data_IF_120227500746
#
_entry.id   IF_120227500746
#
_cell.length_a   1.000
_cell.length_b   1.000
_cell.length_c   1.000
_cell.angle_alpha   90.00
_cell.angle_beta   90.00
_cell.angle_gamma   90.00
#
_symmetry.space_group_name_H-M   'P 1'
#
loop_
_entity.id
_entity.type
_entity.pdbx_description
1 polymer ?
#
# COMPACT_ATOMS: atom_id res chain seq x y z
N UNK A 1 1.88 -3.69 -22.96
CA UNK A 1 0.70 -3.33 -22.23
C UNK A 1 0.92 -2.15 -21.66
N UNK A 2 0.51 -0.71 -21.94
CA UNK A 2 0.37 0.73 -22.54
C UNK A 2 0.37 0.53 -20.44
N UNK A 3 0.86 1.62 -20.33
CA UNK A 3 0.97 2.16 -18.31
C UNK A 3 -0.33 2.92 -18.43
N UNK A 4 -1.16 2.40 -18.17
CA UNK A 4 -2.74 2.81 -17.92
C UNK A 4 -2.56 4.27 -17.18
N UNK A 5 -1.48 4.49 -15.77
CA UNK A 5 -1.46 5.60 -15.12
C UNK A 5 -0.49 6.14 -15.62
N UNK A 6 0.37 6.09 -16.46
CA UNK A 6 1.68 7.05 -16.47
C UNK A 6 2.03 7.89 -15.72
N UNK A 7 2.72 7.18 -14.64
CA UNK A 7 3.60 7.45 -13.93
C UNK A 7 4.69 8.23 -14.33
N UNK A 8 5.21 9.24 -13.45
CA UNK A 8 6.38 9.52 -13.44
C UNK A 8 7.58 8.96 -12.52
N UNK A 9 8.52 8.12 -12.99
CA UNK A 9 9.64 7.76 -12.51
C UNK A 9 10.80 8.18 -11.76
N UNK A 10 11.13 8.29 -10.49
CA UNK A 10 12.51 8.90 -10.41
C UNK A 10 13.07 8.27 -8.74
N UNK A 11 14.38 7.57 -9.61
CA UNK A 11 14.63 6.71 -9.30
C UNK A 11 14.08 4.78 -8.77
N UNK A 12 13.72 4.97 -7.55
CA UNK A 12 12.72 3.83 -7.35
C UNK A 12 11.47 4.04 -6.90
N UNK A 13 10.80 5.37 -7.29
CA UNK A 13 9.79 5.57 -6.52
C UNK A 13 9.15 5.98 -7.90
N UNK A 14 7.92 5.61 -8.09
CA UNK A 14 6.84 5.79 -9.19
C UNK A 14 5.73 7.04 -8.84
N UNK A 15 5.87 8.23 -9.34
CA UNK A 15 5.13 9.59 -8.93
C UNK A 15 3.67 9.84 -9.34
N UNK A 16 2.75 9.59 -8.72
CA UNK A 16 1.35 9.71 -9.20
C UNK A 16 1.14 11.13 -9.06
N UNK A 17 -0.03 11.45 -10.08
CA UNK A 17 0.15 12.95 -10.48
C UNK A 17 -0.81 13.56 -9.11
N UNK A 18 -1.78 13.03 -8.89
CA UNK A 18 -2.90 13.03 -7.62
C UNK A 18 -3.24 12.24 -6.76
N UNK A 19 -3.74 12.52 -5.62
CA UNK A 19 -4.06 11.22 -4.58
C UNK A 19 -5.63 10.61 -4.85
N UNK A 20 -5.80 10.85 -6.20
CA UNK A 20 -6.80 9.97 -6.63
C UNK A 20 -6.42 9.37 -7.74
N UNK A 21 -5.67 9.49 -8.44
CA UNK A 21 -4.66 8.44 -9.18
C UNK A 21 -4.50 7.61 -7.98
N UNK A 22 -3.18 7.89 -6.93
CA UNK A 22 -3.15 6.71 -5.80
C UNK A 22 -4.33 5.81 -5.30
N UNK A 23 -5.65 6.16 -5.38
CA UNK A 23 -6.57 5.47 -4.81
C UNK A 23 -6.44 4.53 -6.08
N UNK A 24 -7.42 5.08 -6.98
CA UNK A 24 -7.31 4.32 -8.22
C UNK A 24 -5.93 2.94 -8.71
N UNK A 25 -5.17 3.69 -8.15
CA UNK A 25 -3.65 2.76 -7.94
C UNK A 25 -4.20 1.48 -7.48
N UNK A 26 -4.43 1.89 -5.98
CA UNK A 26 -4.48 0.96 -4.98
C UNK A 26 -5.96 0.30 -5.12
N UNK A 27 -7.00 0.45 -5.34
CA UNK A 27 -8.31 -0.30 -5.58
C UNK A 27 -7.68 -1.38 -6.70
N UNK A 28 -7.18 -1.34 -7.98
CA UNK A 28 -6.33 -1.96 -9.28
C UNK A 28 -6.03 -2.79 -8.48
N UNK A 29 -4.59 -2.33 -8.01
CA UNK A 29 -3.45 -3.74 -7.41
C UNK A 29 -4.01 -4.56 -6.13
N UNK A 30 -5.05 -4.08 -5.49
CA UNK A 30 -5.98 -5.00 -4.43
C UNK A 30 -7.08 -5.48 -4.89
N UNK A 31 -7.41 -5.65 -6.15
CA UNK A 31 -8.74 -6.21 -6.77
C UNK A 31 -8.42 -8.18 -6.18
N UNK A 32 -9.21 -8.35 -5.35
CA UNK A 32 -9.08 -9.63 -5.31
C UNK A 32 -7.93 -10.41 -4.03
N UNK A 33 -7.29 -8.75 -3.65
CA UNK A 33 -6.44 -9.12 -2.82
C UNK A 33 -6.79 -9.74 -1.31
N UNK A 34 -5.65 -10.88 -0.43
CA UNK A 34 -6.82 -10.77 1.40
C UNK A 34 -6.10 -9.51 1.94
N UNK A 35 -7.55 -8.71 2.39
CA UNK A 35 -7.77 -8.13 3.58
C UNK A 35 -7.28 -8.43 4.89
N UNK A 36 -5.83 -7.89 4.66
CA UNK A 36 -5.30 -7.99 6.41
C UNK A 36 -6.14 -7.34 7.35
N UNK A 37 -5.64 -7.04 8.78
CA UNK A 37 -6.02 -6.46 9.51
C UNK A 37 -4.96 -5.30 9.32
N UNK A 38 -5.82 -3.76 9.96
CA UNK A 38 -5.40 -2.28 9.76
C UNK A 38 -4.19 -2.11 10.32
N UNK A 39 -2.89 -1.72 10.12
CA UNK A 39 -2.19 -1.29 10.80
C UNK A 39 -2.53 0.30 12.08
N UNK A 40 -1.59 0.47 13.17
CA UNK A 40 -1.86 1.07 14.00
C UNK A 40 -2.01 2.69 13.06
N UNK A 41 -2.03 4.05 13.22
CA UNK A 41 -2.74 4.98 13.01
C UNK A 41 -1.24 5.68 12.10
N UNK A 42 -0.78 6.41 11.47
CA UNK A 42 0.00 7.12 10.84
C UNK A 42 -0.12 8.27 11.60
N UNK A 43 1.08 9.20 11.48
CA UNK A 43 1.18 10.41 12.16
C UNK A 43 0.62 11.20 11.59
N UNK A 44 -0.77 11.42 10.92
CA UNK A 44 -1.48 12.03 10.57
C UNK A 44 -2.65 11.23 11.41
N UNK A 45 -3.13 10.26 12.08
CA UNK A 45 -4.02 10.16 12.49
C UNK A 45 -5.21 8.77 11.78
N UNK A 46 -4.30 8.81 10.33
CA UNK A 46 -5.57 7.96 9.49
C UNK A 46 -4.99 6.01 9.70
N UNK A 47 -5.80 5.26 9.68
CA UNK A 47 -5.60 3.52 9.80
C UNK A 47 -4.84 3.64 8.51
N UNK A 48 -3.51 2.65 8.76
CA UNK A 48 -2.91 1.99 7.51
C UNK A 48 -3.64 1.14 7.03
N UNK A 49 -3.85 0.95 6.06
CA UNK A 49 -4.65 -0.03 5.35
C UNK A 49 -3.72 -1.21 4.72
N UNK A 50 -3.98 -2.25 4.72
CA UNK A 50 -2.67 -3.75 4.72
C UNK A 50 -3.32 -4.67 3.49
N UNK A 51 -3.06 -5.01 2.84
CA UNK A 51 -3.11 -6.26 1.66
C UNK A 51 -2.18 -6.71 1.24
N UNK A 52 -2.59 -8.03 1.02
CA UNK A 52 -1.82 -9.34 0.47
C UNK A 52 -2.04 -9.90 -0.69
N UNK A 53 -1.40 -9.66 -1.77
CA UNK A 53 -1.27 -10.17 -2.65
C UNK A 53 -1.33 -11.14 -3.57
N UNK A 54 -1.44 -11.98 -4.58
CA UNK A 54 -1.72 -12.93 -4.97
C UNK A 54 -0.31 -13.76 -4.52
N UNK A 55 0.42 -13.08 -5.13
CA UNK A 55 2.05 -13.83 -4.98
C UNK A 55 2.68 -13.64 -3.78
N UNK A 56 2.11 -13.32 -2.62
CA UNK A 56 2.10 -13.37 -0.81
C UNK A 56 2.74 -12.23 -0.62
N UNK A 57 3.29 -10.78 -1.93
CA UNK A 57 3.66 -9.19 -1.33
C UNK A 57 2.73 -8.54 -0.46
N UNK A 58 2.55 -8.21 0.46
CA UNK A 58 2.20 -7.72 1.43
C UNK A 58 2.19 -5.47 1.13
N UNK A 59 1.54 -5.08 0.97
CA UNK A 59 1.82 -3.54 0.78
C UNK A 59 0.63 -2.82 1.62
N UNK A 60 0.72 -1.56 1.90
CA UNK A 60 0.25 -0.58 2.22
C UNK A 60 -0.39 0.74 1.84
N UNK A 61 -1.43 1.20 2.15
CA UNK A 61 -1.74 2.40 1.91
C UNK A 61 -1.62 3.73 3.23
N UNK A 62 -0.80 4.58 3.16
CA UNK A 62 -0.63 5.48 3.92
C UNK A 62 -0.65 6.76 3.97
N UNK A 63 -1.20 7.73 4.59
CA UNK A 63 -1.10 9.48 4.74
C UNK A 63 0.15 9.73 4.92
N UNK A 64 0.61 10.46 4.18
CA UNK A 64 1.81 11.33 4.23
C UNK A 64 1.70 12.98 4.69
N UNK A 65 0.77 13.33 4.70
CA UNK A 65 0.41 14.86 4.73
C UNK A 65 -0.93 15.57 4.90
N UNK A 66 -1.18 16.40 5.73
CA UNK A 66 -2.39 16.92 6.13
C UNK A 66 -3.17 17.42 5.32
N UNK A 67 -2.84 17.53 3.92
CA UNK A 67 -3.39 18.07 2.48
C UNK A 67 -4.04 16.78 1.99
N UNK A 68 -3.78 15.57 2.41
CA UNK A 68 -4.57 14.30 1.76
C UNK A 68 -3.55 13.75 0.93
N UNK A 69 -2.38 13.91 0.85
CA UNK A 69 -1.40 13.53 -0.18
C UNK A 69 -1.18 11.80 0.44
N UNK A 70 -1.00 10.66 -0.02
CA UNK A 70 -0.56 9.11 -0.03
C UNK A 70 0.49 8.54 -0.35
N UNK A 71 0.44 7.08 -0.22
CA UNK A 71 1.94 6.37 -0.52
C UNK A 71 1.70 5.12 -0.36
N UNK A 72 1.46 4.72 -1.76
CA UNK A 72 1.48 2.89 -1.68
C UNK A 72 2.83 2.26 -1.36
N UNK A 73 2.92 1.69 0.09
CA UNK A 73 4.40 1.44 0.54
C UNK A 73 4.32 -0.38 -0.04
N UNK A 74 5.41 -1.17 -0.33
CA UNK A 74 5.57 -2.43 -0.20
C UNK A 74 6.01 -3.17 0.98
N UNK A 75 5.90 -3.55 2.21
CA UNK A 75 5.89 -3.73 3.23
C UNK A 75 7.13 -4.93 3.69
N UNK A 76 8.48 -4.36 3.25
CA UNK A 76 9.50 -5.81 3.55
C UNK A 76 9.61 -5.98 4.66
N UNK A 77 9.37 -5.34 5.82
CA UNK A 77 9.25 -5.37 7.30
C UNK A 77 8.43 -6.20 8.22
N UNK A 78 7.30 -7.33 7.47
CA UNK A 78 6.38 -7.40 8.09
C UNK A 78 7.50 -9.60 8.45
N UNK A 79 8.53 -9.51 9.25
CA UNK A 79 8.36 -11.02 9.67
C UNK A 79 6.85 -11.35 9.94
N UNK A 80 6.60 -12.08 9.12
CA UNK A 80 5.45 -13.03 9.60
C UNK A 80 5.84 -13.77 10.38
N UNK A 81 5.26 -13.96 12.04
CA UNK A 81 5.75 -14.98 13.04
C UNK A 81 4.56 -15.45 12.49
N UNK A 82 5.30 -16.96 12.17
CA UNK A 82 4.20 -17.92 11.42
C UNK A 82 3.53 -18.60 12.83
N UNK A 83 2.23 -18.54 12.87
CA UNK A 83 1.43 -18.80 13.94
C UNK A 83 2.03 -20.10 14.70
N UNK A 84 2.96 -20.55 14.38
CA UNK A 84 3.38 -22.22 14.96
C UNK A 84 3.72 -22.02 16.00
N UNK A 85 3.69 -20.58 16.84
CA UNK A 85 4.47 -20.31 18.04
C UNK A 85 3.50 -20.03 19.06
N UNK A 86 2.36 -20.78 18.66
CA UNK A 86 1.60 -20.75 19.96
C UNK A 86 1.16 -21.91 20.28
N UNK A 87 2.24 -22.82 20.80
CA UNK A 87 2.04 -23.84 21.51
C UNK A 87 1.10 -23.68 23.10
#
# INVERSE_FOLDING_TARGET
>A
MENKYKLNKKGSIYEAKDNKQIKEIWNDITEGAEVLQDAGPDSYGDMIKRRRLSDGTIIQLRKKSNSGGSTIEIDSKMKIHSIKDKK
#
